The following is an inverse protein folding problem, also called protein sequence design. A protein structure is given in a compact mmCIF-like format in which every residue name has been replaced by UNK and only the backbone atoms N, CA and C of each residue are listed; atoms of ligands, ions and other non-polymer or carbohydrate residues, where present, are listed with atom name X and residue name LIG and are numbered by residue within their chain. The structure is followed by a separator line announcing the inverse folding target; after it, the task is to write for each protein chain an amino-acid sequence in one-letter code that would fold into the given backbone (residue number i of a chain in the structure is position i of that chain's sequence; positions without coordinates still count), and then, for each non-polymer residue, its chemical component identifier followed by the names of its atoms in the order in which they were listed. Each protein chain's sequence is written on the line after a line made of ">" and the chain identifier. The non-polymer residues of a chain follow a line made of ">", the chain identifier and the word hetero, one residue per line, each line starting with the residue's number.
data_IF_413034277018
#
_entry.id   IF_413034277018
#
_cell.length_a   1.000
_cell.length_b   1.000
_cell.length_c   1.000
_cell.angle_alpha   90.00
_cell.angle_beta   90.00
_cell.angle_gamma   90.00
#
_symmetry.space_group_name_H-M   'P 1'
#
loop_
_entity.id
_entity.type
_entity.pdbx_description
1 polymer ?
#
# COMPACT_ATOMS: atom_id res chain seq x y z
N UNK A 1 -1.78 13.17 11.51
CA UNK A 1 -2.81 14.41 11.93
C UNK A 1 -3.00 15.21 11.19
N UNK A 2 -4.40 15.42 10.67
CA UNK A 2 -5.07 15.95 9.66
C UNK A 2 -5.42 17.87 10.44
N UNK A 3 -4.93 18.77 10.06
CA UNK A 3 -5.17 19.87 11.30
C UNK A 3 -6.45 20.14 11.03
N UNK A 4 -7.24 20.60 12.26
CA UNK A 4 -8.64 20.73 12.55
C UNK A 4 -8.90 22.30 12.20
N UNK A 5 -8.66 22.90 11.65
CA UNK A 5 -8.51 24.22 10.64
C UNK A 5 -8.78 23.42 9.25
N UNK A 6 -9.91 23.57 8.81
CA UNK A 6 -10.63 23.26 7.23
C UNK A 6 -9.31 23.65 6.26
N UNK A 7 -8.98 22.48 5.08
CA UNK A 7 -8.05 23.18 4.29
C UNK A 7 -8.84 24.23 3.78
N UNK A 8 -8.02 25.39 3.39
CA UNK A 8 -7.76 26.29 2.45
C UNK A 8 -8.96 25.97 1.44
N UNK A 9 -9.47 26.45 0.50
CA UNK A 9 -10.78 26.39 -0.54
C UNK A 9 -10.04 25.75 -1.95
N UNK A 10 -8.21 25.82 -1.59
CA UNK A 10 -7.52 25.55 -2.87
C UNK A 10 -6.08 24.67 -2.58
N UNK A 11 -6.98 23.59 -1.62
CA UNK A 11 -6.05 23.36 -0.87
C UNK A 11 -6.17 21.24 -1.54
N UNK A 12 -5.97 21.05 -2.61
CA UNK A 12 -5.96 19.58 -2.61
C UNK A 12 -4.97 18.45 -1.74
N UNK A 13 -5.29 17.14 -1.80
CA UNK A 13 -4.72 16.41 -0.36
C UNK A 13 -3.36 15.87 -1.22
N UNK A 14 -3.20 15.96 -0.52
CA UNK A 14 -1.39 15.52 -0.95
C UNK A 14 -1.35 13.90 -1.32
N UNK A 15 -1.15 13.55 -2.47
CA UNK A 15 -1.64 11.95 -3.37
C UNK A 15 -0.83 11.37 -2.21
N UNK A 16 -1.93 10.03 -1.62
CA UNK A 16 -2.24 8.48 -1.46
C UNK A 16 -1.15 8.01 -2.20
N UNK A 17 -0.36 7.31 -1.70
CA UNK A 17 0.12 5.96 -2.51
C UNK A 17 -0.47 4.97 -1.32
N UNK A 18 -1.17 3.86 -1.41
CA UNK A 18 -1.24 2.99 -0.71
C UNK A 18 0.04 1.47 -1.58
N UNK A 19 0.60 1.09 -0.10
CA UNK A 19 1.45 0.11 -0.13
C UNK A 19 1.48 -1.13 0.65
N UNK A 20 1.60 -2.34 -0.03
CA UNK A 20 1.26 -3.45 -0.09
C UNK A 20 2.62 -4.90 0.53
N UNK A 21 2.82 -4.36 1.90
CA UNK A 21 3.95 -5.22 2.47
C UNK A 21 3.61 -6.57 2.23
N UNK A 22 4.32 -7.42 1.44
CA UNK A 22 3.77 -9.04 1.35
C UNK A 22 5.32 -9.55 2.21
N UNK A 23 5.42 -10.56 2.80
CA UNK A 23 6.20 -11.52 3.53
C UNK A 23 5.74 -12.62 3.36
N UNK A 24 5.74 -12.90 2.22
CA UNK A 24 5.00 -14.72 2.29
C UNK A 24 5.97 -15.87 1.45
N UNK A 25 5.64 -17.21 1.74
CA UNK A 25 6.96 -18.10 1.21
C UNK A 25 6.83 -18.28 -0.46
N UNK A 26 5.39 -17.39 -0.91
CA UNK A 26 5.20 -17.68 -2.75
C UNK A 26 5.19 -16.45 -3.04
N UNK A 27 5.84 -15.91 -4.24
CA UNK A 27 5.99 -14.52 -4.87
C UNK A 27 4.27 -14.14 -4.65
N UNK A 28 4.56 -13.13 -4.81
CA UNK A 28 2.94 -12.85 -4.70
C UNK A 28 2.35 -12.47 -6.22
N UNK A 29 1.29 -12.94 -6.23
CA UNK A 29 0.65 -13.07 -7.71
C UNK A 29 -0.80 -12.51 -8.11
N UNK A 30 -0.81 -12.03 -7.19
CA UNK A 30 -2.96 -10.70 -6.74
C UNK A 30 -2.38 -10.01 -8.01
N UNK A 31 -3.73 -9.47 -8.67
CA UNK A 31 -3.73 -8.43 -8.74
C UNK A 31 -3.50 -7.17 -8.02
N UNK A 32 -2.51 -6.19 -8.88
CA UNK A 32 -2.05 -5.16 -8.19
C UNK A 32 -3.27 -3.60 -7.85
N UNK A 33 -4.45 -4.25 -8.52
CA UNK A 33 -5.77 -3.14 -8.39
C UNK A 33 -6.57 -3.78 -7.25
N UNK A 34 -7.03 -2.77 -6.36
CA UNK A 34 -7.64 -2.99 -5.44
C UNK A 34 -8.70 -3.55 -6.03
N UNK A 35 -9.12 -2.80 -7.10
CA UNK A 35 -11.07 -3.39 -7.34
C UNK A 35 -10.80 -4.77 -7.78
N UNK A 36 -9.79 -5.51 -8.57
CA UNK A 36 -9.94 -6.86 -8.96
C UNK A 36 -9.34 -8.07 -7.56
N UNK A 37 -8.92 -7.12 -6.68
CA UNK A 37 -8.79 -7.96 -5.40
C UNK A 37 -10.93 -8.04 -4.55
N UNK A 38 -11.71 -7.63 -4.77
CA UNK A 38 -12.26 -6.94 -4.53
C UNK A 38 -13.79 -7.58 -5.10
N UNK A 39 -14.63 -8.64 -4.70
CA UNK A 39 -16.16 -8.92 -5.27
C UNK A 39 -16.87 -7.41 -5.39
N UNK A 40 -17.55 -7.97 -6.85
CA UNK A 40 -18.64 -6.63 -7.30
C UNK A 40 -19.51 -6.46 -6.33
N UNK A 41 -19.55 -5.16 -5.20
CA UNK A 41 -20.13 -5.38 -4.33
C UNK A 41 -21.97 -5.04 -5.14
N UNK A 42 -23.02 -5.39 -4.42
CA UNK A 42 -24.16 -5.09 -5.37
C UNK A 42 -24.38 -3.52 -5.17
N UNK A 43 -25.42 -2.86 -5.87
CA UNK A 43 -26.38 -1.68 -6.02
C UNK A 43 -25.22 -1.03 -5.97
N UNK A 44 -26.00 0.59 -4.92
CA UNK A 44 -25.18 2.00 -4.62
C UNK A 44 -23.86 1.64 -4.07
N UNK A 45 -23.35 0.36 -3.49
CA UNK A 45 -22.22 0.08 -2.77
C UNK A 45 -21.55 -0.25 -3.28
N UNK A 46 -21.57 -0.89 -4.90
CA UNK A 46 -20.40 -1.12 -6.34
C UNK A 46 -19.90 0.67 -6.36
N UNK A 47 -20.56 1.64 -6.02
CA UNK A 47 -20.42 3.04 -6.62
C UNK A 47 -18.72 3.68 -5.40
N UNK A 48 -18.40 2.84 -4.43
CA UNK A 48 -17.67 3.10 -3.48
C UNK A 48 -16.36 2.03 -3.51
N UNK A 49 -16.70 1.09 -4.44
CA UNK A 49 -15.68 -0.23 -4.72
C UNK A 49 -14.15 0.71 -5.07
N UNK A 50 -13.14 0.41 -4.54
CA UNK A 50 -11.97 1.31 -4.56
C UNK A 50 -11.28 0.15 -5.85
N UNK A 51 -11.01 1.95 -7.04
CA UNK A 51 -10.43 1.19 -8.28
C UNK A 51 -9.33 1.61 -8.34
N UNK A 52 -8.14 2.11 -7.24
CA UNK A 52 -6.81 2.19 -7.63
C UNK A 52 -5.91 1.10 -7.30
N UNK A 53 -4.71 1.57 -7.70
CA UNK A 53 -3.37 0.62 -7.77
C UNK A 53 -2.63 0.77 -6.72
N UNK A 54 -2.02 0.20 -6.30
CA UNK A 54 -1.13 -0.07 -5.11
C UNK A 54 0.15 -0.21 -5.38
N UNK A 55 1.23 -0.15 -5.07
CA UNK A 55 2.63 -0.51 -4.89
C UNK A 55 2.80 -1.66 -3.92
N UNK A 56 3.03 -2.72 -4.51
CA UNK A 56 4.06 -4.17 -4.03
C UNK A 56 5.35 -4.02 -3.75
N UNK A 57 5.56 -4.02 -2.54
CA UNK A 57 6.79 -4.90 -1.90
C UNK A 57 6.62 -6.20 -1.44
N UNK A 58 6.93 -6.93 -1.99
CA UNK A 58 7.34 -8.70 -1.98
C UNK A 58 8.53 -8.51 -0.72
N UNK A 59 8.82 -8.96 0.46
CA UNK A 59 9.84 -8.85 1.06
C UNK A 59 10.57 -9.69 1.06
N UNK A 60 9.93 -11.14 1.23
CA UNK A 60 10.46 -12.16 0.94
C UNK A 60 11.86 -12.85 -0.28
N UNK A 61 11.44 -12.17 -1.72
CA UNK A 61 12.00 -12.16 -2.56
C UNK A 61 12.57 -10.80 -2.79
N UNK A 62 12.90 -9.94 -2.01
CA UNK A 62 13.34 -8.29 -2.07
C UNK A 62 14.60 -8.61 -2.50
N UNK A 63 15.90 -8.19 -3.39
CA UNK A 63 17.04 -8.09 -2.99
C UNK A 63 17.80 -7.58 -1.72
N UNK A 64 18.45 -8.22 -1.08
CA UNK A 64 19.15 -7.28 -0.27
C UNK A 64 19.86 -6.09 -0.40
N UNK A 65 20.64 -6.52 -1.65
CA UNK A 65 21.33 -5.30 -2.12
C UNK A 65 20.85 -3.99 -2.48
N UNK A 66 19.65 -3.87 -2.41
CA UNK A 66 19.07 -2.88 -2.70
C UNK A 66 18.14 -2.41 -1.93
N UNK A 67 18.45 -2.61 -0.62
CA UNK A 67 17.86 -2.73 1.20
C UNK A 67 19.37 -1.72 1.60
N UNK A 68 20.61 -1.86 0.77
CA UNK A 68 21.59 -1.31 1.69
C UNK A 68 21.94 -0.07 1.72
N UNK A 69 20.78 1.06 1.10
CA UNK A 69 21.43 2.51 1.10
C UNK A 69 19.97 2.85 1.55
N UNK A 70 18.64 2.61 1.96
CA UNK A 70 17.70 3.29 2.20
C UNK A 70 16.67 3.01 3.55
N UNK A 71 17.30 4.10 4.40
CA UNK A 71 16.59 3.83 5.48
C UNK A 71 14.64 4.24 5.29
N UNK A 72 14.07 2.79 4.88
CA UNK A 72 12.77 2.95 4.17
C UNK A 72 12.00 2.07 5.43
N UNK A 73 10.36 2.35 5.54
CA UNK A 73 9.98 1.70 5.91
C UNK A 73 9.89 0.11 5.87
N UNK A 74 10.46 -0.67 4.89
CA UNK A 74 10.47 -1.80 4.73
C UNK A 74 11.68 -2.72 5.52
N UNK A 75 13.05 -2.01 5.84
CA UNK A 75 13.74 -2.12 6.42
C UNK A 75 13.60 -2.09 7.80
N UNK A 76 12.81 -1.08 8.24
CA UNK A 76 12.10 -0.90 9.72
C UNK A 76 11.06 -2.28 10.27
N UNK A 77 10.49 -2.39 9.19
CA UNK A 77 9.62 -3.67 9.32
C UNK A 77 10.09 -4.86 9.65
N UNK A 78 10.67 -5.29 8.76
CA UNK A 78 11.99 -6.79 8.64
C UNK A 78 12.53 -6.72 10.06
N UNK A 79 13.48 -5.66 10.16
CA UNK A 79 13.81 -5.60 12.11
C UNK A 79 12.66 -6.22 12.90
N UNK A 80 11.27 -5.53 12.83
CA UNK A 80 10.31 -6.02 13.98
C UNK A 80 9.99 -7.38 14.13
N UNK A 81 9.99 -8.29 12.77
CA UNK A 81 10.29 -9.52 13.13
C UNK A 81 10.92 -10.33 13.27
N UNK A 82 11.96 -10.08 14.02
CA UNK A 82 12.66 -11.20 14.57
C UNK A 82 12.79 -10.92 15.96
N UNK A 83 11.73 -10.97 16.79
CA UNK A 83 11.24 -11.44 18.19
C UNK A 83 11.10 -12.62 18.66
#
# INVERSE_FOLDING_TARGET
>A
MIPSAGLPADVVLPPILPIVLYNGPRRWNAPLGLSALIPEPPGVVALYRPALDYLLIDLAHYNPDKLRGVRNLVALIAQMEQV
#
